data_IF_496769641656
#
_entry.id   IF_496769641656
#
_cell.length_a   1.000
_cell.length_b   1.000
_cell.length_c   1.000
_cell.angle_alpha   90.00
_cell.angle_beta   90.00
_cell.angle_gamma   90.00
#
_symmetry.space_group_name_H-M   'P 1'
#
loop_
_entity.id
_entity.type
_entity.pdbx_description
1 polymer ?
#
# COMPACT_ATOMS: atom_id res chain seq x y z
N UNK A 1 -64.85 -50.95 -26.80
CA UNK A 1 -65.70 -49.98 -26.01
C UNK A 1 -65.53 -50.29 -24.71
N UNK A 2 -65.70 -49.39 -24.52
CA UNK A 2 -65.85 -49.09 -22.76
C UNK A 2 -64.88 -47.75 -22.33
N UNK A 3 -65.56 -46.22 -21.31
CA UNK A 3 -65.44 -45.00 -21.89
C UNK A 3 -64.97 -44.88 -20.10
N UNK A 4 -64.15 -43.03 -20.40
CA UNK A 4 -65.20 -42.25 -19.43
C UNK A 4 -63.93 -40.89 -19.37
N UNK A 5 -64.74 -39.66 -19.57
CA UNK A 5 -63.86 -38.68 -19.36
C UNK A 5 -63.87 -38.23 -18.25
N UNK A 6 -63.14 -37.51 -17.44
CA UNK A 6 -63.68 -36.76 -16.22
C UNK A 6 -62.19 -35.81 -15.64
N UNK A 7 -62.36 -34.52 -16.56
CA UNK A 7 -62.48 -33.19 -16.00
C UNK A 7 -61.13 -32.79 -14.60
N UNK A 8 -60.49 -31.04 -15.07
CA UNK A 8 -60.73 -30.22 -14.53
C UNK A 8 -59.20 -30.08 -13.12
N UNK A 9 -58.67 -29.50 -13.07
CA UNK A 9 -58.80 -27.93 -12.67
C UNK A 9 -57.14 -27.18 -12.93
N UNK A 10 -57.56 -26.16 -13.43
CA UNK A 10 -56.63 -25.01 -13.38
C UNK A 10 -56.12 -24.31 -11.84
N UNK A 11 -54.54 -24.38 -12.22
CA UNK A 11 -54.49 -23.65 -11.06
C UNK A 11 -52.76 -22.68 -11.67
N UNK A 12 -52.90 -21.23 -12.31
CA UNK A 12 -52.20 -20.45 -12.65
C UNK A 12 -51.21 -20.45 -11.33
N UNK A 13 -49.97 -20.68 -11.62
CA UNK A 13 -48.73 -20.05 -10.85
C UNK A 13 -47.94 -18.77 -11.60
N UNK A 14 -48.43 -17.90 -10.43
CA UNK A 14 -47.89 -16.45 -10.79
C UNK A 14 -46.51 -16.02 -10.27
N UNK A 15 -45.44 -17.06 -11.07
CA UNK A 15 -44.28 -16.14 -10.87
C UNK A 15 -44.04 -14.97 -10.78
N UNK A 16 -43.77 -14.05 -9.59
CA UNK A 16 -43.62 -13.00 -8.94
C UNK A 16 -41.69 -12.80 -9.18
N UNK A 17 -41.45 -11.68 -10.54
CA UNK A 17 -39.76 -11.69 -10.36
C UNK A 17 -39.47 -10.51 -9.48
N UNK A 18 -38.78 -11.32 -8.31
CA UNK A 18 -38.14 -10.14 -7.82
C UNK A 18 -36.87 -9.86 -8.16
N UNK A 19 -37.06 -8.35 -8.36
CA UNK A 19 -36.02 -7.91 -9.19
C UNK A 19 -35.27 -7.37 -7.53
N UNK A 20 -34.08 -7.63 -7.43
CA UNK A 20 -33.08 -7.16 -6.11
C UNK A 20 -32.44 -6.50 -6.96
N UNK A 21 -32.12 -5.17 -7.03
CA UNK A 21 -31.37 -3.82 -7.07
C UNK A 21 -30.55 -4.14 -6.26
N UNK A 22 -28.91 -5.29 -6.99
CA UNK A 22 -27.68 -5.10 -5.89
C UNK A 22 -26.74 -3.78 -6.50
N UNK A 23 -27.25 -2.87 -6.02
CA UNK A 23 -25.95 -1.76 -5.97
C UNK A 23 -24.85 -2.18 -5.43
N UNK A 24 -23.87 -2.83 -5.97
CA UNK A 24 -22.52 -3.30 -6.24
C UNK A 24 -21.87 -1.92 -6.53
N UNK A 25 -21.22 -1.66 -5.47
CA UNK A 25 -20.06 -0.65 -5.51
C UNK A 25 -19.21 -0.91 -6.05
N UNK A 26 -18.88 -1.29 -7.61
CA UNK A 26 -17.93 -1.49 -8.43
C UNK A 26 -16.47 -1.00 -7.56
N UNK A 27 -15.95 -1.00 -6.71
CA UNK A 27 -14.46 -0.77 -6.31
C UNK A 27 -13.43 -1.52 -7.68
N UNK A 28 -12.97 -0.41 -8.45
CA UNK A 28 -11.57 -0.21 -9.37
C UNK A 28 -10.91 -1.08 -8.76
N UNK A 29 -10.81 -2.35 -9.20
CA UNK A 29 -8.89 -2.93 -8.82
C UNK A 29 -7.64 -1.87 -9.27
N UNK A 30 -7.88 -1.00 -9.57
CA UNK A 30 -7.07 0.46 -9.83
C UNK A 30 -6.75 1.19 -8.39
N UNK A 31 -7.60 1.29 -7.87
CA UNK A 31 -8.04 2.09 -6.91
C UNK A 31 -7.05 2.35 -5.52
N UNK A 32 -6.01 1.02 -6.11
CA UNK A 32 -5.31 0.74 -4.85
C UNK A 32 -3.86 1.48 -4.73
N UNK A 33 -3.47 2.35 -4.30
CA UNK A 33 -2.34 3.10 -4.21
C UNK A 33 -1.36 2.42 -4.47
N UNK A 34 -0.08 3.18 -5.69
CA UNK A 34 1.65 2.46 -6.27
C UNK A 34 1.86 2.83 -5.12
N UNK A 35 3.25 2.04 -5.07
CA UNK A 35 4.27 2.10 -3.69
C UNK A 35 4.91 3.39 -4.50
N UNK A 36 4.93 3.95 -5.26
CA UNK A 36 5.01 5.35 -6.03
C UNK A 36 4.13 6.40 -5.19
N UNK A 37 3.18 5.69 -5.71
CA UNK A 37 1.70 7.51 -5.20
C UNK A 37 1.74 7.53 -3.54
N UNK A 38 1.78 6.69 -2.77
CA UNK A 38 2.23 6.35 -1.25
C UNK A 38 3.68 7.08 -0.63
N UNK A 39 4.74 7.10 -1.69
CA UNK A 39 6.32 7.78 -1.73
C UNK A 39 6.08 9.03 -1.61
N UNK A 40 5.32 9.33 -2.78
CA UNK A 40 5.57 10.42 -2.64
C UNK A 40 4.56 11.55 -2.21
N UNK A 41 3.43 10.73 -1.72
CA UNK A 41 2.17 11.65 -0.68
C UNK A 41 3.18 11.33 0.74
N UNK A 42 3.76 10.57 1.49
CA UNK A 42 4.47 10.32 2.41
C UNK A 42 5.30 11.57 2.19
N UNK A 43 6.42 11.66 1.32
CA UNK A 43 7.56 13.31 1.60
C UNK A 43 6.83 14.41 1.45
N UNK A 44 5.74 14.73 0.52
CA UNK A 44 4.98 15.42 0.43
C UNK A 44 4.25 16.33 1.80
N UNK A 45 4.61 15.34 3.24
CA UNK A 45 3.67 15.89 4.28
C UNK A 45 4.93 16.17 5.12
N UNK A 46 5.91 16.23 4.62
CA UNK A 46 7.11 17.17 5.32
C UNK A 46 6.98 18.35 5.06
N UNK A 47 7.24 18.94 6.59
CA UNK A 47 7.96 18.97 7.69
C UNK A 47 7.12 17.79 8.55
N UNK A 48 5.60 18.42 8.46
CA UNK A 48 5.19 17.30 9.67
C UNK A 48 4.33 16.47 9.26
N UNK A 49 4.21 15.19 9.54
CA UNK A 49 4.06 14.08 9.30
C UNK A 49 2.64 13.75 9.94
N UNK A 50 2.41 13.94 11.31
CA UNK A 50 1.19 13.96 11.82
C UNK A 50 -0.46 13.68 10.66
N UNK A 51 -0.54 13.96 9.63
CA UNK A 51 -1.48 13.91 8.86
C UNK A 51 -1.79 12.44 8.14
N UNK A 52 -0.53 12.21 8.42
CA UNK A 52 -0.36 10.49 7.87
C UNK A 52 -1.12 9.29 8.75
N UNK A 53 -1.17 8.87 8.24
CA UNK A 53 -1.68 7.11 9.37
C UNK A 53 -1.38 5.88 8.67
N UNK A 54 -1.27 4.95 9.57
CA UNK A 54 -0.83 3.37 9.14
C UNK A 54 -0.93 3.15 7.69
N UNK A 55 -2.02 3.52 7.00
CA UNK A 55 -2.62 3.03 6.13
C UNK A 55 -1.29 3.51 4.61
N UNK A 56 -0.73 4.84 4.84
CA UNK A 56 -0.46 5.76 3.94
C UNK A 56 1.09 4.71 3.47
N UNK A 57 1.58 4.11 4.41
CA UNK A 57 2.91 3.14 3.56
C UNK A 57 2.51 1.85 3.88
N UNK A 58 1.10 1.48 3.64
CA UNK A 58 1.25 0.25 3.80
C UNK A 58 1.38 -0.22 2.32
N UNK A 59 1.40 0.45 0.92
CA UNK A 59 1.51 0.14 0.26
C UNK A 59 3.13 -0.04 -0.82
N UNK A 60 3.80 0.81 0.41
CA UNK A 60 5.70 0.88 0.16
C UNK A 60 5.94 -0.72 0.55
N UNK A 61 5.22 -1.22 2.45
CA UNK A 61 5.85 -1.95 2.59
C UNK A 61 5.55 -3.28 1.86
N UNK A 62 4.07 -3.46 2.17
CA UNK A 62 3.71 -4.42 1.08
C UNK A 62 4.22 -5.07 0.24
N UNK A 63 5.10 -4.34 -1.08
CA UNK A 63 5.46 -4.78 -2.17
C UNK A 63 7.10 -5.63 -2.02
N UNK A 64 7.28 -5.24 -0.91
CA UNK A 64 8.67 -6.07 -0.58
C UNK A 64 8.63 -7.20 0.72
N UNK A 65 7.56 -7.10 1.40
CA UNK A 65 7.10 -8.08 2.47
C UNK A 65 5.58 -7.56 3.36
N UNK A 66 5.88 -9.30 4.26
CA UNK A 66 4.84 -8.68 5.01
C UNK A 66 4.62 -7.88 6.55
N UNK A 67 3.86 -8.57 7.35
CA UNK A 67 3.49 -7.30 8.73
C UNK A 67 4.05 -6.04 8.85
N UNK A 68 3.54 -5.80 7.26
CA UNK A 68 3.75 -3.98 7.77
C UNK A 68 3.17 -3.34 8.95
N UNK A 69 3.93 -2.78 9.44
CA UNK A 69 3.80 -1.97 10.55
C UNK A 69 3.93 -0.42 10.57
N UNK A 70 3.33 0.68 10.37
CA UNK A 70 3.25 2.03 10.14
C UNK A 70 3.17 2.88 10.96
N UNK A 71 3.52 3.85 11.30
CA UNK A 71 3.57 5.15 12.08
C UNK A 71 4.01 6.49 12.06
N UNK A 72 3.22 7.36 12.30
CA UNK A 72 3.21 8.74 11.57
C UNK A 72 3.80 9.44 13.53
N UNK A 73 4.37 10.33 13.34
CA UNK A 73 4.62 11.80 14.40
C UNK A 73 4.87 12.72 13.68
N UNK A 74 4.56 13.79 14.55
CA UNK A 74 4.99 15.11 13.88
C UNK A 74 6.63 15.42 13.05
N UNK A 75 7.34 14.43 13.89
CA UNK A 75 8.90 14.86 12.70
C UNK A 75 9.00 13.56 11.89
N UNK A 76 8.82 12.43 11.81
CA UNK A 76 8.74 11.19 11.13
C UNK A 76 7.56 9.96 10.66
N UNK A 77 7.82 10.00 9.78
CA UNK A 77 6.85 8.67 9.53
C UNK A 77 7.99 7.38 9.17
N UNK A 78 7.48 6.22 9.78
CA UNK A 78 8.31 4.93 9.90
C UNK A 78 7.52 3.87 9.84
N UNK A 79 7.91 3.01 8.66
CA UNK A 79 7.37 1.56 8.33
C UNK A 79 8.10 0.45 8.83
N UNK A 80 8.00 -0.78 9.24
CA UNK A 80 8.76 -2.03 9.75
C UNK A 80 7.87 -2.78 9.31
N UNK A 81 9.03 -3.91 8.37
CA UNK A 81 8.07 -5.22 7.66
C UNK A 81 9.25 -6.21 7.46
N UNK A 82 8.71 -7.51 7.86
CA UNK A 82 9.08 -8.62 7.05
C UNK A 82 9.43 -8.96 5.74
N UNK A 83 10.32 -9.22 5.05
CA UNK A 83 11.42 -8.78 3.57
C UNK A 83 10.66 -10.53 3.21
N UNK A 84 9.94 -9.88 1.93
CA UNK A 84 9.41 -11.10 1.29
C UNK A 84 10.98 -12.05 0.52
N UNK A 85 11.18 -13.82 1.31
CA UNK A 85 12.30 -14.09 0.59
C UNK A 85 13.89 -13.54 0.30
N UNK A 86 14.35 -14.00 -0.15
CA UNK A 86 16.35 -13.91 -0.28
C UNK A 86 16.76 -13.17 1.11
N UNK A 87 17.76 -12.14 0.64
CA UNK A 87 18.40 -11.96 1.70
C UNK A 87 17.76 -10.52 2.13
N UNK A 88 17.92 -9.96 3.34
CA UNK A 88 17.69 -8.33 3.74
C UNK A 88 18.15 -7.19 3.04
N UNK A 89 19.25 -7.54 2.56
CA UNK A 89 20.14 -6.70 1.73
C UNK A 89 19.92 -6.37 0.17
N UNK A 90 19.31 -7.72 -0.72
CA UNK A 90 18.32 -7.74 -1.97
C UNK A 90 17.10 -7.45 -1.72
N UNK A 91 16.42 -7.20 -0.76
CA UNK A 91 15.37 -6.64 -0.66
C UNK A 91 15.71 -4.88 -0.35
N UNK A 92 16.56 -4.47 0.83
CA UNK A 92 17.03 -3.40 0.74
C UNK A 92 17.32 -2.55 -0.68
N UNK A 93 17.88 -3.28 -1.43
CA UNK A 93 18.46 -2.45 -3.32
C UNK A 93 17.35 -2.61 -3.52
N UNK A 94 15.91 -3.94 -3.55
CA UNK A 94 14.56 -2.96 -4.46
C UNK A 94 14.00 -1.87 -4.03
N UNK A 95 13.99 -1.65 -2.89
CA UNK A 95 13.36 -0.53 -1.68
C UNK A 95 13.92 0.20 -2.52
N UNK A 96 15.64 0.69 -2.44
CA UNK A 96 16.00 1.61 -2.70
C UNK A 96 15.84 2.07 -4.39
N UNK A 97 15.67 1.11 -5.24
CA UNK A 97 15.73 1.07 -6.92
C UNK A 97 14.08 2.22 -7.12
N UNK A 98 13.10 1.53 -6.15
CA UNK A 98 11.56 2.39 -6.44
C UNK A 98 11.98 3.53 -5.56
N UNK A 99 12.89 3.75 -4.70
CA UNK A 99 12.53 5.46 -4.05
C UNK A 99 13.39 6.09 -5.01
N UNK A 100 14.88 5.86 -5.74
CA UNK A 100 15.21 6.47 -6.63
C UNK A 100 14.06 6.52 -8.43
N UNK A 101 13.08 5.61 -8.65
CA UNK A 101 12.64 5.62 -9.43
C UNK A 101 11.31 6.72 -9.21
N UNK A 102 10.79 6.17 -8.18
CA UNK A 102 9.36 7.70 -7.84
C UNK A 102 9.98 8.51 -7.29
N UNK A 103 10.86 8.89 -6.45
CA UNK A 103 11.22 10.46 -6.10
C UNK A 103 12.59 11.00 -7.23
N UNK A 104 12.15 11.52 -8.14
CA UNK A 104 13.32 12.06 -9.28
C UNK A 104 14.17 13.12 -8.78
N UNK A 105 13.76 13.39 -7.76
CA UNK A 105 14.73 14.90 -6.97
C UNK A 105 15.16 14.58 -5.77
N UNK A 106 15.41 12.72 -5.65
CA UNK A 106 15.91 12.68 -4.44
C UNK A 106 17.36 12.58 -5.14
N UNK A 107 18.59 12.94 -3.93
CA UNK A 107 20.18 12.68 -4.45
C UNK A 107 20.25 11.35 -3.10
N UNK A 108 20.42 10.22 -3.46
CA UNK A 108 21.33 8.90 -3.21
C UNK A 108 22.59 9.33 -2.28
N UNK A 109 22.27 9.63 -1.24
CA UNK A 109 23.90 9.80 -0.60
C UNK A 109 24.59 8.86 0.31
N UNK A 110 24.18 7.84 0.68
CA UNK A 110 24.53 6.36 1.51
C UNK A 110 23.84 5.09 0.82
N UNK A 111 24.86 4.21 0.40
CA UNK A 111 24.27 2.92 -0.61
C UNK A 111 25.37 2.17 0.25
N UNK A 112 25.16 1.38 1.17
CA UNK A 112 25.44 0.43 2.09
C UNK A 112 24.74 -0.93 2.10
N UNK A 113 25.20 -2.12 2.28
CA UNK A 113 24.47 -3.21 2.40
C UNK A 113 23.29 -3.29 3.30
N UNK A 114 23.37 -2.46 4.51
CA UNK A 114 22.43 -2.59 5.49
C UNK A 114 21.63 -1.35 5.66
N UNK A 115 21.99 -0.26 4.63
CA UNK A 115 20.97 1.05 4.85
C UNK A 115 21.26 1.86 3.21
N UNK A 116 20.03 2.17 2.97
CA UNK A 116 20.30 3.22 2.30
C UNK A 116 19.68 4.39 1.91
N UNK A 117 20.20 5.78 1.97
CA UNK A 117 20.03 6.95 2.60
C UNK A 117 20.05 8.01 1.12
N UNK A 118 18.59 8.60 1.20
CA UNK A 118 18.42 9.52 0.16
C UNK A 118 18.04 11.12 0.75
N UNK A 119 18.28 12.13 0.49
CA UNK A 119 17.92 13.52 0.49
C UNK A 119 17.10 13.97 -0.46
N UNK A 120 16.41 14.78 -0.20
CA UNK A 120 15.25 16.00 -1.09
C UNK A 120 14.76 16.76 -0.61
N UNK A 121 14.90 18.32 -1.67
CA UNK A 121 14.88 19.58 -1.27
C UNK A 121 15.98 20.01 -0.63
N UNK A 122 15.98 21.80 -0.70
CA UNK A 122 17.20 22.40 -0.34
C UNK A 122 17.87 22.08 0.83
N UNK A 123 19.29 22.53 1.23
CA UNK A 123 19.97 22.29 2.88
C UNK A 123 19.34 23.47 3.36
N UNK A 124 18.89 22.83 4.73
CA UNK A 124 18.10 23.73 5.52
C UNK A 124 16.44 23.59 5.63
N UNK A 125 16.14 22.41 4.63
CA UNK A 125 14.62 21.86 4.87
C UNK A 125 14.27 20.94 4.13
N UNK A 126 15.84 19.67 4.06
CA UNK A 126 15.47 18.67 3.64
C UNK A 126 14.67 17.80 4.34
N UNK A 127 13.76 16.92 3.59
CA UNK A 127 13.31 15.53 3.59
C UNK A 127 14.31 14.39 3.38
N UNK A 128 14.58 13.94 4.64
CA UNK A 128 15.61 12.53 4.51
C UNK A 128 14.62 11.48 4.17
N UNK A 129 14.95 10.20 3.63
CA UNK A 129 14.95 9.15 3.77
C UNK A 129 15.49 8.18 3.69
N UNK A 130 15.55 6.87 4.66
CA UNK A 130 16.39 6.07 5.19
C UNK A 130 15.56 4.77 5.20
N UNK A 131 15.94 3.40 4.16
CA UNK A 131 15.57 2.46 4.55
C UNK A 131 16.86 1.83 5.10
N UNK A 132 16.57 0.87 5.82
CA UNK A 132 17.38 0.08 6.42
C UNK A 132 17.17 -1.52 6.81
N UNK A 133 17.96 -2.50 7.51
CA UNK A 133 18.46 -3.45 8.06
C UNK A 133 18.45 -3.10 9.47
N UNK A 134 16.94 -3.53 9.94
CA UNK A 134 16.50 -3.51 11.23
C UNK A 134 17.04 -4.50 12.41
N UNK A 135 17.33 -5.68 11.78
CA UNK A 135 17.56 -6.88 12.44
C UNK A 135 17.52 -7.93 11.12
N UNK A 136 17.87 -9.42 11.44
CA UNK A 136 18.31 -10.54 10.61
C UNK A 136 16.69 -10.44 9.41
N UNK A 137 15.67 -10.45 9.72
CA UNK A 137 14.51 -10.73 9.32
C UNK A 137 13.50 -9.51 9.18
N UNK A 138 14.02 -8.11 9.43
CA UNK A 138 13.28 -7.24 9.76
C UNK A 138 13.32 -5.74 8.93
N UNK A 139 13.29 -5.33 7.91
CA UNK A 139 13.43 -3.94 6.97
C UNK A 139 12.63 -2.53 7.78
N UNK A 140 13.03 -1.67 7.53
CA UNK A 140 12.82 -0.33 8.01
C UNK A 140 13.26 0.88 7.29
N UNK A 141 11.97 1.67 7.32
CA UNK A 141 11.90 2.48 6.06
C UNK A 141 11.69 3.81 7.01
N UNK A 142 12.33 4.67 7.01
CA UNK A 142 12.27 5.74 7.53
C UNK A 142 11.97 7.24 6.87
N UNK A 143 11.06 8.21 7.06
CA UNK A 143 10.81 9.66 6.24
C UNK A 143 10.91 10.26 7.63
N UNK A 144 11.90 11.35 7.14
CA UNK A 144 12.17 13.40 8.37
C UNK A 144 11.94 13.92 8.07
N UNK A 145 12.24 14.82 8.56
CA UNK A 145 12.33 16.45 7.89
C UNK A 145 13.57 17.08 9.25
N UNK A 146 14.80 16.87 8.28
CA UNK A 146 15.87 18.07 9.12
C UNK A 146 15.53 19.65 9.26
N UNK A 147 15.73 20.06 10.56
CA UNK A 147 15.41 21.57 10.65
C UNK A 147 16.79 22.09 10.97
#
# INVERSE_FOLDING_TARGET
>A
MHPERRSVVLAALRCGVLITLSFAIAARADDTPTSCDALKRIVAASPIFSSLTAIDGRPVALSYGDDAQCAASPANYRCTWTPHGGSGADALQSVAADIAACLPDATHDENSHARQHFTIGPRGSRTEIAASQAGANLLKLEIYATR
#
